data_IF_543293992023
#
_entry.id   IF_543293992023
#
_cell.length_a   1.000
_cell.length_b   1.000
_cell.length_c   1.000
_cell.angle_alpha   90.00
_cell.angle_beta   90.00
_cell.angle_gamma   90.00
#
_symmetry.space_group_name_H-M   'P 1'
#
loop_
_entity.id
_entity.type
_entity.pdbx_description
1 polymer ?
#
# COMPACT_ATOMS: atom_id res chain seq x y z
N UNK A 1 13.69 -48.98 10.94
CA UNK A 1 13.58 -47.77 9.64
C UNK A 1 13.84 -46.34 10.14
N UNK A 2 14.41 -46.25 9.18
CA UNK A 2 15.55 -44.83 8.96
C UNK A 2 14.51 -43.30 8.93
N UNK A 3 14.52 -42.54 9.20
CA UNK A 3 13.90 -41.88 8.99
C UNK A 3 14.70 -40.53 7.80
N UNK A 4 14.16 -40.46 6.34
CA UNK A 4 15.32 -39.05 5.87
C UNK A 4 14.52 -38.22 5.58
N UNK A 5 15.96 -37.40 6.24
CA UNK A 5 15.24 -36.13 6.07
C UNK A 5 15.90 -35.40 4.36
N UNK A 6 15.24 -34.79 4.36
CA UNK A 6 15.42 -34.32 3.23
C UNK A 6 15.54 -32.80 3.37
N UNK A 7 16.37 -31.74 3.38
CA UNK A 7 17.20 -30.60 3.36
C UNK A 7 17.01 -29.94 1.83
N UNK A 8 16.19 -29.34 1.50
CA UNK A 8 16.16 -28.59 0.35
C UNK A 8 17.17 -27.13 0.23
N UNK A 9 18.28 -27.33 0.18
CA UNK A 9 19.17 -25.49 0.00
C UNK A 9 18.76 -25.20 -1.31
N UNK A 10 18.07 -23.92 -0.88
CA UNK A 10 18.20 -23.05 -1.84
C UNK A 10 19.39 -22.20 -1.82
N UNK A 11 20.04 -22.31 -3.07
CA UNK A 11 21.27 -21.60 -3.47
C UNK A 11 21.14 -20.29 -3.40
N UNK A 12 21.03 -19.46 -3.15
CA UNK A 12 21.04 -18.10 -3.92
C UNK A 12 22.29 -17.35 -4.42
N UNK A 13 22.15 -17.41 -5.88
CA UNK A 13 23.41 -16.61 -6.28
C UNK A 13 23.21 -15.14 -6.37
N UNK A 14 24.21 -14.61 -5.26
CA UNK A 14 24.47 -13.39 -5.12
C UNK A 14 25.14 -12.79 -6.50
N UNK A 15 24.63 -12.37 -7.38
CA UNK A 15 25.08 -11.42 -8.67
C UNK A 15 25.83 -9.76 -7.89
N UNK A 16 26.56 -9.73 -7.39
CA UNK A 16 27.76 -8.76 -7.05
C UNK A 16 27.75 -7.65 -8.10
N UNK A 17 26.56 -6.60 -8.44
CA UNK A 17 27.03 -5.70 -8.99
C UNK A 17 27.48 -4.65 -8.47
N UNK A 18 28.36 -4.03 -8.35
CA UNK A 18 29.76 -3.21 -8.07
C UNK A 18 28.57 -1.70 -8.59
N UNK A 19 27.56 -1.63 -7.44
CA UNK A 19 26.83 -0.51 -7.08
C UNK A 19 27.93 0.72 -6.52
N UNK A 20 27.90 1.75 -7.50
CA UNK A 20 28.75 3.17 -6.76
C UNK A 20 28.07 3.34 -5.66
N UNK A 21 29.12 4.05 -4.77
CA UNK A 21 28.65 4.30 -3.48
C UNK A 21 27.71 4.78 -2.85
N UNK A 22 26.24 5.03 -3.73
CA UNK A 22 25.23 5.99 -3.07
C UNK A 22 24.71 5.53 -1.46
N UNK A 23 24.75 7.19 -0.97
CA UNK A 23 24.30 7.35 0.31
C UNK A 23 23.05 6.23 0.50
N UNK A 24 23.19 4.71 1.42
CA UNK A 24 21.89 4.04 1.71
C UNK A 24 20.88 5.62 2.61
N UNK A 25 19.18 5.06 2.32
CA UNK A 25 19.07 6.56 2.30
C UNK A 25 18.60 6.29 3.73
N UNK A 26 17.99 7.01 4.30
CA UNK A 26 18.25 7.24 5.86
C UNK A 26 17.04 6.29 6.55
N UNK A 27 15.86 6.70 5.28
CA UNK A 27 14.67 5.52 5.63
C UNK A 27 13.89 4.85 4.69
N UNK A 28 12.92 4.47 4.41
CA UNK A 28 12.36 3.81 3.18
C UNK A 28 11.15 5.55 2.98
N UNK A 29 10.51 5.76 3.82
CA UNK A 29 9.86 7.46 3.35
C UNK A 29 10.41 8.33 2.70
N UNK A 30 12.05 8.59 2.69
CA UNK A 30 12.69 9.29 2.37
C UNK A 30 13.52 9.19 0.76
N UNK A 31 13.58 7.27 0.43
CA UNK A 31 13.96 6.84 -0.52
C UNK A 31 13.68 7.65 -1.80
N UNK A 32 12.57 8.23 -2.39
CA UNK A 32 12.28 8.97 -3.26
C UNK A 32 13.07 9.88 -3.70
N UNK A 33 13.08 11.08 -2.11
CA UNK A 33 13.74 12.31 -2.04
C UNK A 33 15.11 12.22 -2.72
N UNK A 34 16.01 11.05 -1.84
CA UNK A 34 17.13 10.75 -1.81
C UNK A 34 17.85 10.39 -3.12
N UNK A 35 17.20 10.15 -4.00
CA UNK A 35 17.91 9.11 -5.28
C UNK A 35 18.42 9.74 -5.52
N UNK A 36 18.59 10.98 -6.16
CA UNK A 36 19.58 12.22 -6.69
C UNK A 36 20.63 13.00 -5.36
N UNK A 37 20.53 12.18 -4.46
CA UNK A 37 21.33 12.65 -3.19
C UNK A 37 21.20 13.83 -2.62
N UNK A 38 21.84 14.93 -1.38
CA UNK A 38 20.94 15.84 -1.10
C UNK A 38 21.34 16.96 -1.87
N UNK A 39 21.89 17.13 -2.92
CA UNK A 39 21.70 18.31 -4.10
C UNK A 39 21.35 18.18 -5.40
N UNK A 40 20.34 17.17 -5.24
CA UNK A 40 19.38 17.36 -6.78
C UNK A 40 20.26 16.15 -7.80
N UNK A 41 19.82 16.28 -8.87
CA UNK A 41 20.69 15.95 -9.99
C UNK A 41 21.83 16.96 -9.78
N UNK A 42 22.97 16.14 -9.64
CA UNK A 42 24.31 16.66 -10.21
C UNK A 42 24.47 16.63 -11.24
N UNK A 43 24.52 18.23 -11.47
CA UNK A 43 24.84 18.76 -13.54
C UNK A 43 26.04 19.35 -12.58
N UNK A 44 26.82 19.92 -13.91
CA UNK A 44 28.24 20.72 -13.47
C UNK A 44 28.06 21.37 -12.63
N UNK A 45 29.50 21.23 -11.56
CA UNK A 45 29.74 22.42 -10.28
C UNK A 45 30.23 23.50 -11.03
N UNK A 46 31.12 23.63 -11.87
CA UNK A 46 31.78 24.55 -12.11
C UNK A 46 31.38 26.16 -12.62
N UNK A 47 30.06 25.72 -13.25
CA UNK A 47 29.26 27.46 -13.47
C UNK A 47 28.47 27.28 -11.88
N UNK A 48 29.11 28.20 -10.88
CA UNK A 48 28.40 29.29 -10.34
C UNK A 48 27.43 30.20 -10.82
N UNK A 49 26.04 30.61 -11.08
CA UNK A 49 25.30 31.49 -10.93
C UNK A 49 25.45 32.56 -10.40
N UNK A 50 25.05 33.84 -10.97
CA UNK A 50 25.27 35.34 -10.62
C UNK A 50 25.01 35.21 -8.97
N UNK A 51 24.14 34.36 -8.37
CA UNK A 51 23.74 34.21 -7.39
C UNK A 51 24.77 33.30 -6.44
N UNK A 52 25.61 32.75 -7.14
CA UNK A 52 26.28 31.88 -6.11
C UNK A 52 26.50 30.25 -5.77
N UNK A 53 25.19 30.33 -6.77
CA UNK A 53 24.50 28.78 -6.34
C UNK A 53 25.10 27.82 -7.89
N UNK A 54 24.84 27.05 -7.35
CA UNK A 54 25.35 25.59 -8.34
C UNK A 54 24.02 25.48 -9.55
N UNK A 55 24.35 24.88 -10.61
CA UNK A 55 23.40 24.61 -12.18
C UNK A 55 22.42 23.29 -11.22
N UNK A 56 23.59 22.69 -10.05
CA UNK A 56 22.45 21.67 -9.95
C UNK A 56 21.15 21.74 -8.77
N UNK A 57 21.24 22.97 -8.76
CA UNK A 57 19.95 23.38 -7.12
C UNK A 57 19.37 24.49 -8.14
N UNK A 58 19.23 24.50 -9.56
CA UNK A 58 18.37 25.16 -10.40
C UNK A 58 17.14 23.82 -10.98
N UNK A 59 18.26 23.28 -10.77
CA UNK A 59 16.47 22.10 -11.61
C UNK A 59 15.82 21.76 -10.39
N UNK A 60 14.18 21.87 -11.21
CA UNK A 60 13.16 21.48 -10.07
C UNK A 60 12.25 20.50 -10.78
N UNK A 61 11.65 19.66 -10.20
CA UNK A 61 10.76 18.92 -10.63
C UNK A 61 9.84 18.19 -9.35
N UNK A 62 8.65 18.19 -10.28
CA UNK A 62 7.18 17.59 -9.23
C UNK A 62 7.79 16.21 -8.28
N UNK A 63 8.24 15.41 -9.61
CA UNK A 63 9.18 13.81 -9.04
C UNK A 63 9.49 13.99 -7.46
N UNK A 64 11.02 15.45 -8.04
CA UNK A 64 11.66 15.75 -6.77
C UNK A 64 11.04 16.07 -5.35
N UNK A 65 9.88 17.09 -5.39
CA UNK A 65 9.45 17.82 -4.56
C UNK A 65 8.12 17.48 -3.89
N UNK A 66 7.35 16.21 -4.67
CA UNK A 66 6.10 16.45 -4.46
C UNK A 66 6.39 14.72 -4.51
N UNK A 67 6.86 13.95 -4.61
CA UNK A 67 6.96 12.43 -5.08
C UNK A 67 6.95 11.47 -3.54
N UNK A 68 7.50 12.52 -2.75
CA UNK A 68 6.63 12.11 -1.38
C UNK A 68 5.46 11.59 -0.81
N UNK A 69 4.34 12.29 -1.58
CA UNK A 69 3.03 11.57 -1.56
C UNK A 69 2.72 10.37 -2.33
N UNK A 70 3.58 9.59 -2.45
CA UNK A 70 3.27 8.39 -3.09
C UNK A 70 3.49 7.84 -1.34
N UNK A 71 4.55 7.88 -0.22
CA UNK A 71 3.95 8.10 0.88
C UNK A 71 2.64 7.57 1.73
N UNK A 72 1.79 8.75 1.45
CA UNK A 72 0.54 9.03 1.50
C UNK A 72 -0.26 7.45 1.20
N UNK A 73 -0.36 7.39 -0.14
CA UNK A 73 -0.47 6.63 -1.05
C UNK A 73 -0.41 4.97 -0.62
N UNK A 74 1.00 4.63 -0.34
CA UNK A 74 1.44 3.72 0.49
C UNK A 74 1.00 3.56 2.02
N UNK A 75 0.78 4.51 2.68
CA UNK A 75 0.10 4.55 4.26
C UNK A 75 -1.19 3.97 3.93
N UNK A 76 -2.16 5.08 3.20
CA UNK A 76 -3.57 4.59 2.43
C UNK A 76 -3.76 2.96 2.55
N UNK A 77 -3.19 2.53 1.70
CA UNK A 77 -3.21 0.84 1.21
C UNK A 77 -2.78 0.45 2.67
N UNK A 78 -1.51 0.36 3.76
CA UNK A 78 -0.89 -0.39 4.99
C UNK A 78 -2.35 -0.02 5.69
N UNK A 79 -3.20 1.07 5.60
CA UNK A 79 -4.55 1.02 6.81
C UNK A 79 -5.47 0.54 6.09
N UNK A 80 -5.94 0.37 4.98
CA UNK A 80 -7.16 0.21 4.34
C UNK A 80 -6.94 -1.45 3.83
N UNK A 81 -5.79 -2.30 4.53
CA UNK A 81 -5.49 -3.84 4.21
C UNK A 81 -6.58 -4.94 4.94
N UNK A 82 -7.22 -5.08 5.10
CA UNK A 82 -8.56 -5.48 5.87
C UNK A 82 -7.92 -6.59 6.96
N UNK A 83 -7.93 -6.68 7.86
CA UNK A 83 -7.68 -7.92 8.61
C UNK A 83 -8.36 -9.00 8.19
N UNK A 84 -7.86 -9.82 8.42
CA UNK A 84 -8.84 -11.41 7.86
C UNK A 84 -9.59 -11.43 9.54
N UNK A 85 -11.24 -11.23 9.76
CA UNK A 85 -11.85 -11.15 10.61
C UNK A 85 -11.77 -12.71 11.32
N UNK A 86 -11.24 -13.06 12.44
CA UNK A 86 -11.46 -14.21 12.95
C UNK A 86 -12.42 -15.12 13.10
N UNK A 87 -13.52 -13.94 13.43
CA UNK A 87 -14.85 -13.71 13.64
C UNK A 87 -15.81 -14.66 12.05
N UNK A 88 -15.08 -14.65 11.39
CA UNK A 88 -15.47 -15.11 10.00
C UNK A 88 -15.82 -16.62 10.03
N UNK A 89 -15.34 -17.44 10.56
CA UNK A 89 -14.92 -18.70 10.33
C UNK A 89 -16.26 -19.60 11.31
N UNK A 90 -15.92 -19.91 12.06
CA UNK A 90 -17.55 -21.04 12.91
C UNK A 90 -17.87 -19.61 13.75
N UNK A 91 -19.28 -19.54 13.69
CA UNK A 91 -19.94 -18.79 14.28
C UNK A 91 -21.36 -19.77 15.01
N UNK A 92 -21.47 -19.33 16.40
CA UNK A 92 -22.23 -20.37 17.33
C UNK A 92 -23.37 -19.73 17.75
N UNK A 93 -24.16 -20.54 18.04
CA UNK A 93 -25.77 -19.94 18.44
C UNK A 93 -26.56 -20.99 19.38
N UNK A 94 -26.58 -20.36 20.40
CA UNK A 94 -27.24 -21.12 21.83
C UNK A 94 -28.56 -21.61 21.19
N UNK A 95 -28.84 -22.99 21.64
CA UNK A 95 -30.43 -23.06 20.89
C UNK A 95 -30.62 -23.81 22.01
N UNK A 96 -31.87 -22.58 22.43
CA UNK A 96 -32.95 -23.01 24.00
C UNK A 96 -33.84 -24.69 23.86
N UNK A 97 -33.74 -25.12 22.56
CA UNK A 97 -34.20 -26.37 22.00
C UNK A 97 -33.84 -27.56 23.05
N UNK A 98 -32.45 -27.21 22.29
CA UNK A 98 -31.81 -28.39 22.77
C UNK A 98 -30.82 -28.16 24.35
N UNK A 99 -30.46 -27.05 24.31
CA UNK A 99 -29.64 -26.45 25.46
C UNK A 99 -28.25 -26.60 25.06
N UNK A 100 -27.92 -26.60 24.06
CA UNK A 100 -26.31 -26.63 22.68
C UNK A 100 -26.55 -26.03 22.54
N UNK A 101 -25.16 -25.36 22.13
CA UNK A 101 -24.80 -24.27 21.32
C UNK A 101 -24.55 -25.29 19.31
N UNK A 102 -25.30 -24.51 18.70
CA UNK A 102 -25.47 -24.98 17.60
C UNK A 102 -24.67 -24.29 16.62
N UNK A 103 -24.27 -24.44 15.06
CA UNK A 103 -23.64 -23.74 14.35
C UNK A 103 -24.65 -23.30 13.52
N UNK A 104 -24.16 -21.49 13.91
CA UNK A 104 -25.44 -20.82 13.06
C UNK A 104 -25.41 -20.93 11.34
N UNK A 105 -24.43 -20.71 10.59
CA UNK A 105 -24.44 -21.17 9.33
C UNK A 105 -23.75 -22.17 8.62
N UNK A 106 -24.09 -22.32 7.34
CA UNK A 106 -23.60 -23.87 6.53
C UNK A 106 -22.16 -23.33 6.06
N UNK A 107 -22.05 -22.13 5.65
CA UNK A 107 -21.57 -21.91 5.29
C UNK A 107 -19.89 -21.27 6.16
N UNK A 108 -18.86 -21.01 6.04
CA UNK A 108 -17.76 -20.98 6.61
C UNK A 108 -17.83 -18.99 6.84
N UNK A 109 -18.17 -18.37 5.71
CA UNK A 109 -18.16 -16.65 6.07
C UNK A 109 -16.98 -15.99 5.39
N UNK A 110 -16.96 -15.21 5.29
CA UNK A 110 -15.85 -13.90 4.47
C UNK A 110 -14.74 -13.86 4.31
N UNK A 111 -14.14 -13.43 3.97
CA UNK A 111 -12.83 -13.76 4.41
C UNK A 111 -11.71 -12.50 4.64
N UNK A 112 -12.67 -11.50 3.42
CA UNK A 112 -12.33 -9.90 3.45
C UNK A 112 -13.45 -8.75 4.10
N UNK A 113 -14.09 -8.95 4.59
CA UNK A 113 -15.48 -8.20 5.17
C UNK A 113 -15.81 -9.24 6.58
N UNK A 114 -16.67 -8.80 7.15
CA UNK A 114 -17.39 -9.06 8.47
C UNK A 114 -18.93 -9.39 8.24
N UNK A 115 -18.92 -10.37 9.09
CA UNK A 115 -20.44 -10.89 9.85
C UNK A 115 -21.13 -10.36 10.63
N UNK A 116 -21.67 -10.32 10.66
CA UNK A 116 -22.87 -9.53 11.78
C UNK A 116 -22.78 -10.60 12.92
N UNK A 117 -23.03 -11.70 12.47
CA UNK A 117 -23.06 -12.41 14.23
C UNK A 117 -21.65 -12.15 15.34
N UNK A 118 -21.66 -12.92 16.28
CA UNK A 118 -20.46 -12.98 17.35
C UNK A 118 -19.71 -14.36 17.02
N UNK A 119 -18.44 -14.59 17.63
CA UNK A 119 -18.10 -16.06 17.98
C UNK A 119 -18.90 -16.49 18.91
N UNK A 120 -19.90 -16.17 19.76
CA UNK A 120 -20.31 -16.84 20.88
C UNK A 120 -19.58 -16.73 22.19
N UNK A 121 -20.57 -16.66 23.69
CA UNK A 121 -19.85 -16.48 24.50
C UNK A 121 -19.04 -17.44 25.17
N UNK A 122 -17.64 -16.98 25.69
CA UNK A 122 -17.00 -17.86 26.19
C UNK A 122 -15.51 -18.28 25.23
N UNK A 123 -16.04 -18.20 23.78
CA UNK A 123 -15.09 -18.96 22.98
C UNK A 123 -13.78 -17.95 22.27
N UNK A 124 -13.47 -18.44 21.56
CA UNK A 124 -12.12 -17.92 21.44
C UNK A 124 -11.76 -18.55 19.88
N UNK A 125 -11.29 -17.43 18.92
CA UNK A 125 -10.82 -17.84 17.71
C UNK A 125 -9.22 -17.32 17.70
N UNK A 126 -8.36 -17.96 16.41
CA UNK A 126 -7.16 -17.38 16.27
C UNK A 126 -7.41 -17.41 14.96
N UNK A 127 -6.69 -16.47 14.32
CA UNK A 127 -6.26 -16.41 12.51
C UNK A 127 -5.21 -16.11 12.19
N UNK A 128 -4.38 -16.29 11.10
CA UNK A 128 -3.19 -16.35 11.23
C UNK A 128 -3.63 -16.09 9.33
N UNK A 129 -2.83 -14.90 8.49
CA UNK A 129 -3.08 -14.36 7.46
C UNK A 129 -1.93 -14.08 6.42
N UNK A 130 -1.38 -14.12 5.17
CA UNK A 130 -0.47 -13.63 4.94
C UNK A 130 -1.11 -12.94 3.58
N UNK A 131 -0.89 -11.38 3.23
CA UNK A 131 -1.19 -10.85 1.89
C UNK A 131 0.32 -10.13 1.54
N UNK A 132 0.17 -10.44 -0.12
CA UNK A 132 1.03 -9.85 -0.83
C UNK A 132 0.34 -9.34 -1.43
N UNK A 133 1.43 -8.11 -1.79
CA UNK A 133 1.03 -6.99 -2.72
C UNK A 133 2.51 -6.83 -3.68
N UNK A 134 1.90 -6.49 -4.74
CA UNK A 134 3.21 -5.79 -5.92
C UNK A 134 2.65 -4.87 -6.47
N UNK A 135 2.79 -3.78 -6.27
CA UNK A 135 2.52 -2.25 -7.16
C UNK A 135 2.56 -1.92 -8.42
N UNK A 136 1.78 -2.11 -9.05
CA UNK A 136 2.08 -1.82 -10.50
C UNK A 136 1.77 -0.54 -10.98
N UNK A 137 0.82 0.16 -10.74
CA UNK A 137 -0.26 1.32 -10.77
C UNK A 137 -0.18 2.02 -9.89
N UNK A 138 -0.38 3.48 -10.11
CA UNK A 138 -0.69 4.73 -9.31
C UNK A 138 -1.56 5.61 -9.97
N UNK A 139 -2.45 5.64 -9.69
CA UNK A 139 -3.64 6.59 -10.07
C UNK A 139 -3.66 6.60 -11.93
N UNK A 140 -3.27 4.86 -12.21
CA UNK A 140 -3.54 4.81 -13.71
C UNK A 140 -2.05 5.27 -14.64
N UNK A 141 -1.47 6.07 -13.67
CA UNK A 141 0.23 5.80 -14.08
C UNK A 141 1.13 4.41 -13.98
N UNK A 142 1.62 3.88 -15.03
CA UNK A 142 2.29 2.58 -14.43
C UNK A 142 3.78 3.14 -13.85
N UNK A 143 3.91 2.06 -12.70
CA UNK A 143 4.80 2.58 -12.04
C UNK A 143 6.56 1.45 -13.04
N UNK A 144 6.46 1.21 -13.82
CA UNK A 144 7.44 0.94 -14.39
C UNK A 144 7.95 1.63 -15.33
N UNK A 145 7.35 2.93 -15.69
CA UNK A 145 7.13 3.87 -16.31
C UNK A 145 7.01 5.24 -16.44
N UNK A 146 7.38 5.69 -15.10
CA UNK A 146 6.47 6.90 -14.54
C UNK A 146 7.69 8.72 -15.14
N UNK A 147 7.39 9.20 -15.83
CA UNK A 147 7.88 10.14 -16.43
C UNK A 147 7.88 11.61 -15.50
N UNK A 148 9.27 12.08 -15.70
CA UNK A 148 9.30 13.85 -14.78
C UNK A 148 10.37 14.61 -15.93
N UNK A 149 9.82 15.57 -15.65
CA UNK A 149 10.90 16.58 -16.02
C UNK A 149 11.57 17.29 -15.54
N UNK A 150 12.72 17.47 -15.16
CA UNK A 150 13.18 18.79 -14.21
C UNK A 150 13.74 19.90 -15.10
N UNK A 151 12.98 21.26 -14.80
CA UNK A 151 12.95 22.14 -15.43
C UNK A 151 14.14 23.15 -14.77
N UNK A 152 15.12 24.19 -15.16
CA UNK A 152 15.32 25.62 -14.80
C UNK A 152 14.84 26.02 -13.92
N UNK A 153 15.17 26.86 -12.78
CA UNK A 153 14.79 27.95 -11.88
C UNK A 153 14.11 29.35 -13.42
N UNK A 154 13.43 29.96 -13.26
CA UNK A 154 13.43 31.04 -14.59
C UNK A 154 13.00 30.95 -15.88
N UNK A 155 12.94 29.41 -16.02
CA UNK A 155 12.55 28.25 -17.29
C UNK A 155 12.34 29.45 -18.90
N UNK A 156 11.63 30.50 -18.06
CA UNK A 156 10.41 31.40 -18.63
C UNK A 156 10.94 32.43 -19.65
N UNK A 157 12.43 32.44 -18.96
CA UNK A 157 13.07 33.78 -19.84
C UNK A 157 13.97 32.96 -20.74
N UNK A 158 14.24 31.52 -21.14
CA UNK A 158 14.62 30.78 -22.20
C UNK A 158 16.07 30.71 -22.05
N UNK A 159 17.00 30.88 -23.43
CA UNK A 159 18.40 31.24 -23.16
C UNK A 159 18.90 29.46 -22.63
N UNK A 160 19.95 29.49 -22.08
CA UNK A 160 20.20 28.17 -21.52
C UNK A 160 19.38 27.70 -20.30
N UNK A 161 18.17 28.65 -20.16
CA UNK A 161 17.56 28.02 -18.88
C UNK A 161 16.18 27.25 -19.58
N UNK A 162 16.16 27.24 -20.93
CA UNK A 162 15.12 26.52 -21.55
C UNK A 162 15.68 24.76 -21.77
N UNK A 163 17.08 24.54 -21.43
CA UNK A 163 17.13 23.36 -21.13
C UNK A 163 16.46 22.61 -20.03
N UNK A 164 15.98 21.12 -19.75
CA UNK A 164 15.50 20.41 -19.67
C UNK A 164 16.44 19.04 -18.99
N UNK A 165 15.81 18.60 -17.96
CA UNK A 165 16.34 16.98 -18.02
C UNK A 165 15.14 16.40 -17.60
N UNK A 166 14.91 15.23 -18.65
CA UNK A 166 13.87 13.93 -18.60
C UNK A 166 14.47 12.84 -18.22
N UNK A 167 13.15 12.26 -17.62
CA UNK A 167 13.84 11.30 -16.69
C UNK A 167 12.61 10.13 -17.19
N UNK A 168 12.86 8.70 -16.81
CA UNK A 168 12.12 7.85 -17.12
C UNK A 168 12.22 6.92 -15.79
N UNK A 169 11.64 6.73 -15.15
CA UNK A 169 11.62 6.66 -13.63
C UNK A 169 10.56 4.58 -13.37
N UNK A 170 11.34 3.89 -12.90
CA UNK A 170 10.88 2.09 -13.14
C UNK A 170 10.75 2.52 -11.31
N UNK A 171 9.49 2.34 -10.73
CA UNK A 171 9.52 2.10 -9.62
C UNK A 171 8.70 0.54 -9.18
N UNK A 172 9.64 0.35 -7.90
CA UNK A 172 9.14 -1.22 -7.40
C UNK A 172 8.54 -0.89 -6.05
N UNK A 173 7.45 -1.44 -5.78
CA UNK A 173 6.60 -1.54 -4.56
C UNK A 173 6.45 -2.71 -3.81
N UNK A 174 6.83 -3.33 -3.39
CA UNK A 174 6.65 -4.72 -2.62
C UNK A 174 5.98 -4.38 -1.48
N UNK A 175 5.14 -5.17 -0.83
CA UNK A 175 4.39 -5.50 0.63
C UNK A 175 4.09 -6.51 0.85
N UNK A 176 4.41 -7.71 1.81
CA UNK A 176 4.06 -8.50 2.36
C UNK A 176 3.57 -7.94 3.71
N UNK A 177 2.36 -8.80 4.45
CA UNK A 177 1.91 -8.49 5.39
C UNK A 177 1.26 -9.94 6.13
N UNK A 178 1.80 -10.26 7.13
CA UNK A 178 1.57 -11.46 7.56
C UNK A 178 0.63 -10.75 9.44
N UNK A 179 -0.15 -11.14 9.29
CA UNK A 179 -1.67 -11.01 10.24
C UNK A 179 -1.71 -11.81 10.91
N UNK A 180 -1.48 -11.57 12.56
CA UNK A 180 -2.20 -12.82 13.73
C UNK A 180 -2.89 -12.12 14.38
N UNK A 181 -4.05 -12.71 14.50
CA UNK A 181 -5.58 -12.38 15.10
C UNK A 181 -6.08 -12.90 16.42
N UNK A 182 -6.63 -12.38 17.24
CA UNK A 182 -7.45 -13.12 18.30
C UNK A 182 -8.71 -12.90 18.48
N UNK A 183 -9.56 -13.15 18.45
CA UNK A 183 -10.79 -13.24 18.73
C UNK A 183 -11.11 -13.90 20.21
N UNK A 184 -11.96 -12.92 21.28
CA UNK A 184 -12.63 -13.19 22.25
C UNK A 184 -14.39 -13.01 22.53
N UNK A 185 -14.79 -14.32 22.17
CA UNK A 185 -16.43 -13.69 22.53
C UNK A 185 -16.69 -13.60 24.05
N UNK A 186 -16.37 -12.43 24.62
CA UNK A 186 -16.96 -11.44 25.77
C UNK A 186 -18.67 -12.32 26.32
N UNK A 187 -19.15 -11.86 25.45
CA UNK A 187 -20.78 -12.34 25.87
C UNK A 187 -21.21 -12.91 24.50
N UNK A 188 -22.58 -13.26 24.24
CA UNK A 188 -23.15 -13.42 23.02
C UNK A 188 -23.46 -12.82 22.17
N UNK A 189 -22.99 -11.47 22.45
CA UNK A 189 -23.41 -10.13 21.44
C UNK A 189 -22.28 -9.61 21.21
N UNK A 190 -21.14 -9.60 22.12
CA UNK A 190 -19.85 -8.85 21.99
C UNK A 190 -18.87 -9.97 21.81
N UNK A 191 -18.37 -9.40 20.74
CA UNK A 191 -16.72 -9.85 20.65
C UNK A 191 -16.00 -8.71 20.79
N UNK A 192 -14.40 -9.18 21.19
CA UNK A 192 -13.25 -8.11 21.54
C UNK A 192 -12.20 -9.30 20.48
N UNK A 193 -11.77 -8.46 19.65
CA UNK A 193 -10.12 -8.86 18.55
C UNK A 193 -8.82 -7.69 18.94
N UNK A 194 -8.17 -8.39 19.05
CA UNK A 194 -6.72 -8.11 18.81
C UNK A 194 -5.56 -8.78 17.69
N UNK A 195 -5.64 -7.67 16.55
CA UNK A 195 -4.70 -7.66 15.16
C UNK A 195 -3.84 -7.60 15.68
N UNK A 196 -2.35 -8.89 15.28
CA UNK A 196 -1.28 -8.11 15.30
C UNK A 196 -0.37 -8.32 13.75
N UNK A 197 -0.36 -6.99 13.45
CA UNK A 197 0.48 -7.34 11.83
C UNK A 197 1.78 -7.22 11.92
N UNK A 198 2.88 -8.35 11.06
CA UNK A 198 3.72 -8.26 10.66
C UNK A 198 4.15 -7.86 9.20
N UNK A 199 4.51 -6.33 9.06
CA UNK A 199 5.17 -6.02 7.78
C UNK A 199 6.49 -6.24 7.37
N UNK A 200 6.29 -6.51 5.88
CA UNK A 200 7.90 -6.27 4.68
C UNK A 200 7.62 -5.60 4.04
N UNK A 201 8.56 -4.16 3.96
CA UNK A 201 8.23 -3.27 3.01
C UNK A 201 9.53 -3.64 2.00
N UNK A 202 9.44 -3.62 0.95
CA UNK A 202 10.59 -3.37 -0.25
C UNK A 202 10.12 -1.84 -1.23
N UNK A 203 11.17 -1.49 -1.46
CA UNK A 203 11.28 -0.33 -2.43
C UNK A 203 12.51 -0.11 -3.15
N UNK A 204 12.00 0.10 -4.30
CA UNK A 204 13.18 0.19 -5.53
C UNK A 204 13.36 1.30 -6.69
N UNK A 205 14.02 1.94 -7.01
CA UNK A 205 13.63 3.17 -8.06
C UNK A 205 14.97 3.34 -8.43
N UNK A 206 14.89 3.19 -10.12
CA UNK A 206 15.53 3.35 -11.40
C UNK A 206 14.77 4.71 -11.94
N UNK A 207 15.95 5.71 -11.97
CA UNK A 207 15.89 6.64 -12.52
C UNK A 207 16.95 6.98 -14.16
N UNK A 208 16.30 7.06 -15.26
CA UNK A 208 16.95 7.21 -16.58
C UNK A 208 17.05 8.88 -16.83
N UNK A 209 18.03 9.15 -16.22
CA UNK A 209 17.77 10.85 -16.91
C UNK A 209 18.61 11.14 -18.45
N UNK A 210 18.19 11.93 -18.68
CA UNK A 210 18.73 12.24 -20.11
C UNK A 210 18.53 14.06 -20.63
N UNK A 211 19.77 14.92 -20.60
CA UNK A 211 19.42 16.33 -20.69
C UNK A 211 19.21 16.52 -22.10
N UNK A 212 17.82 17.52 -22.46
CA UNK A 212 17.81 17.85 -23.89
C UNK A 212 17.95 19.51 -23.84
N UNK A 213 19.13 19.84 -24.88
CA UNK A 213 19.66 21.28 -24.66
C UNK A 213 18.77 22.02 -25.80
N UNK A 214 17.50 22.50 -25.38
CA UNK A 214 17.08 23.06 -26.07
C UNK A 214 17.12 24.84 -26.20
N UNK A 215 18.10 25.32 -25.20
CA UNK A 215 18.70 26.56 -25.16
C UNK A 215 19.89 26.74 -25.37
N UNK A 216 20.90 25.31 -25.09
CA UNK A 216 22.45 25.36 -25.24
C UNK A 216 22.57 25.00 -26.38
N UNK A 217 21.65 23.90 -26.88
CA UNK A 217 22.06 23.63 -28.62
C UNK A 217 23.66 22.50 -28.28
N UNK A 218 24.31 22.70 -29.00
CA UNK A 218 25.70 21.79 -28.84
C UNK A 218 26.83 22.07 -27.90
N UNK A 219 26.36 22.74 -27.34
CA UNK A 219 27.14 23.54 -26.20
C UNK A 219 27.14 22.21 -24.78
N UNK A 220 28.18 21.55 -24.94
CA UNK A 220 27.99 20.24 -23.71
C UNK A 220 28.66 20.99 -22.20
N UNK A 221 29.08 22.41 -22.20
CA UNK A 221 30.00 22.24 -21.70
C UNK A 221 28.95 23.11 -20.70
N UNK A 222 27.84 23.70 -20.81
CA UNK A 222 27.24 24.15 -19.89
C UNK A 222 26.33 23.65 -19.06
N UNK A 223 25.54 22.24 -19.41
CA UNK A 223 24.73 21.40 -18.91
C UNK A 223 25.02 20.24 -19.06
N UNK A 224 26.21 19.32 -17.99
CA UNK A 224 26.28 17.97 -18.02
C UNK A 224 26.07 16.96 -16.61
N UNK A 225 25.91 15.67 -16.93
CA UNK A 225 26.30 14.78 -15.69
C UNK A 225 27.76 14.99 -15.24
N UNK A 226 28.02 14.90 -14.31
CA UNK A 226 29.18 14.99 -13.69
C UNK A 226 29.22 12.99 -13.39
N UNK A 227 30.09 12.57 -13.57
CA UNK A 227 31.33 11.21 -13.72
C UNK A 227 32.23 11.71 -12.66
N UNK A 228 31.90 11.22 -11.56
CA UNK A 228 33.09 10.98 -10.22
C UNK A 228 34.07 10.24 -10.56
N UNK A 229 34.41 9.35 -11.26
CA UNK A 229 35.30 8.17 -11.76
C UNK A 229 35.89 8.72 -12.90
N UNK A 230 35.35 9.54 -14.01
CA UNK A 230 35.79 10.25 -14.50
C UNK A 230 35.86 11.40 -14.85
N UNK A 231 36.55 12.41 -14.48
CA UNK A 231 36.72 13.61 -14.17
C UNK A 231 36.91 14.19 -15.90
N UNK A 232 35.93 15.14 -16.55
CA UNK A 232 36.08 15.64 -17.42
C UNK A 232 35.30 14.79 -18.84
N UNK A 233 34.23 14.30 -18.56
CA UNK A 233 33.58 13.84 -19.43
C UNK A 233 32.29 13.87 -19.35
N UNK A 234 32.08 14.92 -20.13
CA UNK A 234 30.52 15.50 -20.36
C UNK A 234 29.11 14.81 -20.68
N UNK A 235 28.67 14.17 -19.51
CA UNK A 235 27.80 12.75 -19.68
C UNK A 235 26.09 13.62 -20.41
N UNK A 236 25.73 13.51 -21.54
CA UNK A 236 24.18 13.46 -21.47
C UNK A 236 22.88 12.71 -20.99
N UNK A 237 23.69 12.02 -20.28
CA UNK A 237 22.89 10.98 -19.62
C UNK A 237 23.43 10.53 -18.49
N UNK A 238 22.70 10.00 -17.38
CA UNK A 238 22.35 9.52 -16.32
C UNK A 238 21.64 8.51 -15.64
N UNK A 239 22.45 7.46 -14.85
CA UNK A 239 21.20 6.20 -14.25
C UNK A 239 21.45 6.44 -12.95
N UNK A 240 20.43 6.59 -12.23
CA UNK A 240 20.48 6.45 -10.81
C UNK A 240 19.55 5.45 -9.90
N UNK A 241 20.37 4.66 -8.85
CA UNK A 241 19.07 3.75 -8.41
C UNK A 241 19.36 4.10 -6.58
N UNK A 242 18.34 3.48 -6.31
CA UNK A 242 18.04 3.13 -4.94
C UNK A 242 17.45 1.77 -4.65
N UNK A 243 17.59 1.73 -3.46
CA UNK A 243 16.35 0.19 -2.90
C UNK A 243 16.74 0.24 -1.68
N UNK A 244 15.46 0.10 -0.79
CA UNK A 244 15.44 0.04 0.51
C UNK A 244 14.94 -1.41 0.71
N UNK A 245 14.40 -2.21 2.32
CA UNK A 245 13.43 -3.07 2.85
C UNK A 245 13.96 -2.70 4.03
N UNK A 246 12.35 -3.23 4.99
CA UNK A 246 12.35 -2.84 6.12
C UNK A 246 11.01 -4.07 6.61
N UNK A 247 11.15 -4.49 7.65
CA UNK A 247 10.25 -5.60 8.43
C UNK A 247 10.72 -5.39 9.33
N UNK A 248 9.42 -5.35 10.16
CA UNK A 248 8.87 -5.36 11.70
C UNK A 248 7.37 -5.39 12.32
N UNK A 249 6.93 -5.30 13.00
CA UNK A 249 5.45 -5.01 13.97
C UNK A 249 4.56 -3.86 12.76
N UNK A 250 3.83 -3.77 12.58
CA UNK A 250 2.94 -2.73 12.15
C UNK A 250 1.46 -2.35 12.96
N UNK A 251 1.28 -1.47 12.65
CA UNK A 251 0.36 -0.94 13.69
C UNK A 251 -0.83 -2.20 14.14
N UNK A 252 -1.06 -2.01 15.59
CA UNK A 252 -1.72 -2.95 16.11
C UNK A 252 -3.30 -2.40 15.95
N UNK A 253 -4.17 -3.40 15.45
CA UNK A 253 -5.67 -3.10 16.00
C UNK A 253 -6.22 -3.84 16.87
N UNK A 254 -7.12 -2.56 17.84
CA UNK A 254 -8.25 -3.43 18.72
C UNK A 254 -9.74 -2.90 18.31
N UNK A 255 -10.02 -4.28 18.21
CA UNK A 255 -11.53 -4.34 17.74
C UNK A 255 -12.54 -4.79 18.53
N UNK A 256 -13.84 -3.91 18.92
CA UNK A 256 -15.00 -4.47 19.78
C UNK A 256 -16.54 -4.43 18.68
N UNK A 257 -16.97 -5.73 18.34
CA UNK A 257 -17.87 -6.33 17.91
C UNK A 257 -19.44 -6.59 18.57
N UNK A 258 -20.33 -5.55 18.21
CA UNK A 258 -21.53 -6.16 19.03
C UNK A 258 -22.51 -6.27 17.47
N UNK A 259 -23.40 -7.33 17.99
CA UNK A 259 -24.73 -7.65 17.37
C UNK A 259 -25.51 -7.35 17.91
N UNK A 260 -26.50 -6.47 17.15
CA UNK A 260 -27.02 -5.20 18.00
C UNK A 260 -28.58 -6.23 17.79
N UNK A 261 -29.39 -6.57 16.49
CA UNK A 261 -30.05 -7.17 16.35
C UNK A 261 -29.69 -8.45 15.41
N UNK A 262 -30.39 -9.80 15.67
CA UNK A 262 -30.85 -11.10 15.35
C UNK A 262 -32.37 -11.65 15.48
N UNK A 263 -32.71 -11.93 14.04
CA UNK A 263 -33.37 -12.25 13.79
C UNK A 263 -33.79 -13.33 12.99
N UNK A 264 -34.05 -14.58 13.43
CA UNK A 264 -33.96 -15.82 12.66
C UNK A 264 -32.74 -15.98 12.29
N UNK A 265 -33.06 -16.26 10.38
CA UNK A 265 -31.62 -16.33 9.55
C UNK A 265 -30.68 -14.44 9.09
N UNK A 266 -31.23 -13.81 9.87
CA UNK A 266 -30.52 -12.15 9.48
C UNK A 266 -30.39 -11.54 10.73
N UNK A 267 -28.97 -10.98 10.74
CA UNK A 267 -27.99 -10.23 11.47
C UNK A 267 -27.69 -8.62 11.46
N UNK A 268 -27.86 -8.35 12.48
CA UNK A 268 -26.91 -6.49 12.42
C UNK A 268 -26.14 -6.26 13.44
N UNK A 269 -24.60 -5.91 13.38
CA UNK A 269 -23.84 -5.52 13.96
C UNK A 269 -23.26 -4.13 13.74
N UNK A 270 -22.79 -3.14 15.15
CA UNK A 270 -21.69 -2.23 14.93
C UNK A 270 -20.64 -2.69 15.89
N UNK A 271 -19.45 -1.99 15.49
CA UNK A 271 -18.39 -2.18 16.05
C UNK A 271 -17.28 -1.21 15.42
N UNK A 272 -16.33 -0.95 16.75
CA UNK A 272 -15.22 -0.52 16.43
C UNK A 272 -14.10 -0.63 16.31
N UNK A 273 -13.32 -0.17 15.30
CA UNK A 273 -11.78 -0.64 15.17
C UNK A 273 -10.69 0.70 15.78
N UNK A 274 -9.84 0.76 16.95
CA UNK A 274 -9.01 1.35 17.16
C UNK A 274 -7.35 0.84 16.55
N UNK A 275 -7.37 1.85 15.92
CA UNK A 275 -5.54 1.16 15.01
C UNK A 275 -4.56 2.15 15.97
N UNK A 276 -3.14 1.34 16.42
CA UNK A 276 -2.30 2.18 17.69
C UNK A 276 -1.08 2.32 16.51
N UNK A 277 -0.52 3.65 16.67
CA UNK A 277 0.95 3.75 15.38
C UNK A 277 1.86 3.22 16.23
N UNK A 278 1.97 1.58 16.25
CA UNK A 278 3.36 0.81 16.66
C UNK A 278 4.29 0.14 15.74
N UNK A 279 3.92 0.49 14.74
CA UNK A 279 4.67 0.54 13.14
C UNK A 279 5.89 1.75 12.98
N UNK A 280 7.21 1.39 12.71
CA UNK A 280 7.94 2.28 12.22
C UNK A 280 7.23 2.72 10.91
N UNK A 281 6.75 4.30 11.11
CA UNK A 281 6.40 4.97 10.18
C UNK A 281 7.41 5.11 8.74
N UNK A 282 8.54 5.81 9.44
CA UNK A 282 9.87 5.75 8.91
C UNK A 282 10.20 4.91 7.76
N UNK A 283 10.08 3.89 8.19
CA UNK A 283 10.46 2.68 7.43
C UNK A 283 8.64 2.22 6.43
N UNK A 284 7.73 2.57 6.75
CA UNK A 284 6.71 2.29 6.03
C UNK A 284 5.94 1.20 6.23
N UNK A 285 6.53 0.58 8.35
CA UNK A 285 5.78 -0.25 8.58
C UNK A 285 4.42 -0.32 8.96
N UNK A 286 4.01 1.15 9.58
CA UNK A 286 2.55 1.24 10.04
C UNK A 286 2.26 3.26 9.29
N UNK A 287 1.19 3.64 9.69
CA UNK A 287 0.69 5.10 9.97
C UNK A 287 1.43 6.36 10.48
N UNK A 288 1.71 6.14 11.52
CA UNK A 288 2.49 6.57 12.58
C UNK A 288 1.65 7.60 13.18
N UNK A 289 -0.07 7.25 12.88
CA UNK A 289 -0.77 7.79 13.36
C UNK A 289 -1.95 7.04 13.85
N UNK A 290 -2.79 7.64 14.86
CA UNK A 290 -4.26 6.80 15.39
C UNK A 290 -5.33 6.56 14.01
N UNK A 291 -5.67 5.78 14.04
CA UNK A 291 -7.20 5.25 13.44
C UNK A 291 -8.33 4.90 13.94
N UNK A 292 -9.43 5.60 13.92
CA UNK A 292 -10.63 4.85 14.60
C UNK A 292 -11.55 4.83 13.32
N UNK A 293 -12.11 3.25 13.33
CA UNK A 293 -13.01 2.86 12.41
C UNK A 293 -14.31 2.80 13.04
N UNK A 294 -15.70 2.99 13.22
CA UNK A 294 -16.63 2.82 13.16
C UNK A 294 -16.94 1.94 12.14
N UNK A 295 -17.32 1.03 12.33
CA UNK A 295 -18.54 0.38 10.98
C UNK A 295 -20.08 -0.27 11.36
N UNK A 296 -20.21 -0.80 10.31
CA UNK A 296 -21.86 -1.37 10.85
C UNK A 296 -21.66 -2.99 9.64
N UNK A 297 -22.33 -3.80 10.52
CA UNK A 297 -22.04 -5.05 9.32
C UNK A 297 -23.62 -5.67 9.23
N UNK A 298 -23.90 -5.78 8.11
CA UNK A 298 -25.45 -7.10 7.76
C UNK A 298 -25.01 -8.38 7.25
N UNK A 299 -25.23 -9.63 7.79
CA UNK A 299 -25.46 -10.52 7.52
C UNK A 299 -26.55 -11.28 7.09
N UNK A 300 -26.83 -12.35 6.25
CA UNK A 300 -27.90 -13.45 6.39
C UNK A 300 -27.42 -14.69 6.25
N UNK A 301 -28.35 -15.46 6.08
CA UNK A 301 -28.48 -17.68 5.83
C UNK A 301 -29.57 -17.36 5.27
N UNK A 302 -29.13 -17.94 3.84
CA UNK A 302 -30.60 -18.77 3.01
C UNK A 302 -30.44 -19.76 2.48
N UNK A 303 -30.67 -20.75 3.19
CA UNK A 303 -30.19 -22.09 2.57
C UNK A 303 -28.11 -21.93 2.64
N UNK A 304 -27.74 -22.33 1.27
CA UNK A 304 -26.46 -22.52 1.39
C UNK A 304 -25.38 -21.00 1.12
N UNK A 305 -26.46 -19.86 0.86
CA UNK A 305 -25.91 -18.48 0.57
C UNK A 305 -26.17 -18.22 1.68
N UNK A 306 -24.76 -17.21 2.23
CA UNK A 306 -24.67 -16.46 3.69
C UNK A 306 -24.60 -15.18 2.77
N UNK A 307 -25.14 -13.65 2.07
CA UNK A 307 -25.21 -12.60 2.08
C UNK A 307 -24.54 -11.87 3.24
N UNK A 308 -23.49 -10.98 2.80
CA UNK A 308 -23.03 -9.44 3.81
C UNK A 308 -22.69 -8.78 2.86
N UNK A 309 -23.16 -7.60 4.23
CA UNK A 309 -22.83 -6.43 3.23
C UNK A 309 -22.01 -5.80 4.59
N UNK A 310 -21.26 -4.48 4.83
CA UNK A 310 -20.49 -3.80 5.58
C UNK A 310 -20.23 -2.31 5.35
N UNK A 311 -20.30 -1.53 6.16
CA UNK A 311 -20.19 -0.15 5.92
C UNK A 311 -19.12 0.40 6.79
N UNK A 312 -17.70 1.31 6.42
CA UNK A 312 -17.16 1.71 7.70
C UNK A 312 -16.83 3.48 7.18
N UNK A 313 -16.75 3.95 8.21
CA UNK A 313 -15.72 4.87 8.35
C UNK A 313 -14.31 5.24 9.14
N UNK A 314 -13.39 5.76 8.41
CA UNK A 314 -11.86 5.79 8.98
C UNK A 314 -11.07 7.06 9.17
N UNK A 315 -11.31 7.56 10.28
CA UNK A 315 -10.54 8.92 10.63
C UNK A 315 -9.30 8.69 10.91
N UNK A 316 -8.19 9.33 10.18
CA UNK A 316 -6.89 9.23 10.69
C UNK A 316 -6.44 10.27 10.97
N UNK A 317 -5.15 10.04 12.20
CA UNK A 317 -4.65 11.19 13.00
C UNK A 317 -3.92 11.80 11.74
N UNK A 318 -2.82 12.27 12.51
CA UNK A 318 -1.31 13.30 11.67
C UNK A 318 -0.34 12.19 12.22
N UNK A 319 0.59 11.95 10.69
CA UNK A 319 1.82 11.30 10.36
C UNK A 319 2.77 12.14 10.00
N UNK A 320 3.44 11.80 9.87
CA UNK A 320 5.50 12.57 9.36
C UNK A 320 4.69 12.19 7.62
N UNK A 321 4.48 11.30 7.54
CA UNK A 321 4.30 10.58 5.69
C UNK A 321 3.60 11.27 5.28
N UNK A 322 2.12 11.67 5.60
CA UNK A 322 1.61 13.17 5.04
C UNK A 322 2.21 14.20 5.49
N UNK A 323 3.28 14.44 5.78
CA UNK A 323 3.93 16.00 6.13
C UNK A 323 5.58 16.03 5.75
N UNK A 324 6.36 16.22 6.62
CA UNK A 324 7.77 16.19 5.99
C UNK A 324 8.36 15.27 6.93
N UNK A 325 8.85 14.40 6.34
CA UNK A 325 9.88 13.14 7.22
C UNK A 325 11.26 13.48 7.77
N UNK A 326 11.38 14.36 7.10
CA UNK A 326 13.04 14.72 7.48
C UNK A 326 12.97 15.64 8.39
N UNK A 327 11.74 17.08 8.41
CA UNK A 327 11.40 17.63 9.76
C UNK A 327 10.75 17.17 10.96
N UNK A 328 10.31 15.88 10.50
CA UNK A 328 9.32 15.76 11.73
C UNK A 328 7.81 16.48 11.67
N UNK A 329 7.84 17.16 10.38
CA UNK A 329 6.31 17.82 10.67
C UNK A 329 5.15 17.18 10.19
N UNK A 330 4.63 16.99 11.29
CA UNK A 330 3.42 15.79 10.85
C UNK A 330 1.66 16.70 10.14
N UNK A 331 1.16 16.11 9.28
CA UNK A 331 -0.30 16.39 8.47
C UNK A 331 -1.18 15.48 8.74
N UNK A 332 -2.22 15.66 8.39
CA UNK A 332 -3.38 14.80 8.73
C UNK A 332 -3.23 14.01 7.45
N UNK A 333 -3.62 12.88 7.44
CA UNK A 333 -3.69 11.66 6.63
C UNK A 333 -5.37 11.43 5.97
N UNK A 334 -5.54 11.08 4.79
CA UNK A 334 -6.69 11.02 4.05
C UNK A 334 -7.87 10.45 5.47
N UNK A 335 -8.64 10.98 5.32
CA UNK A 335 -10.04 9.70 5.34
C UNK A 335 -10.52 8.80 4.67
N UNK A 336 -10.95 7.98 5.05
CA UNK A 336 -11.92 6.89 4.33
C UNK A 336 -13.22 6.58 4.74
N UNK A 337 -14.09 5.93 3.61
CA UNK A 337 -15.28 5.63 3.60
C UNK A 337 -15.16 4.51 3.00
N UNK A 338 -15.37 3.33 3.83
CA UNK A 338 -15.12 1.70 3.48
C UNK A 338 -16.67 1.19 3.27
N UNK A 339 -16.68 0.27 2.12
CA UNK A 339 -18.04 -0.31 2.13
C UNK A 339 -17.49 -2.17 1.62
N UNK A 340 -18.38 -2.95 1.91
CA UNK A 340 -17.97 -4.38 1.36
C UNK A 340 -19.46 -5.08 0.78
N UNK A 341 -19.25 -5.70 0.20
CA UNK A 341 -21.04 -6.38 -0.51
C UNK A 341 -20.16 -7.71 -0.50
N UNK A 342 -20.81 -9.24 -0.20
CA UNK A 342 -20.62 -10.05 -0.76
C UNK A 342 -21.52 -11.14 -0.26
N UNK A 343 -20.71 -12.70 -0.83
CA UNK A 343 -22.16 -13.94 -0.29
C UNK A 343 -20.85 -14.77 -0.04
N UNK A 344 -20.98 -16.09 1.08
CA UNK A 344 -20.34 -17.14 0.64
C UNK A 344 -21.44 -18.51 0.29
N UNK A 345 -20.96 -19.13 -0.19
CA UNK A 345 -21.49 -20.20 -0.65
C UNK A 345 -21.14 -21.34 -0.18
N UNK A 346 -22.12 -22.02 0.86
CA UNK A 346 -21.13 -23.19 1.28
C UNK A 346 -22.04 -24.61 0.08
N UNK A 347 -20.80 -24.99 -0.71
CA UNK A 347 -21.04 -26.00 -1.23
C UNK A 347 -20.93 -27.28 -1.39
N UNK A 348 -20.40 -27.79 0.48
CA UNK A 348 -20.49 -28.70 0.95
C UNK A 348 -20.05 -29.10 2.40
N UNK A 349 -20.28 -29.59 3.49
CA UNK A 349 -20.16 -29.19 4.67
C UNK A 349 -18.81 -28.78 5.20
N UNK A 350 -17.41 -29.22 4.62
CA UNK A 350 -16.17 -28.32 4.81
C UNK A 350 -15.47 -27.57 3.53
N UNK A 351 -16.42 -27.00 2.47
CA UNK A 351 -16.43 -26.48 1.60
C UNK A 351 -16.69 -25.02 1.40
N UNK A 352 -16.55 -23.87 1.42
CA UNK A 352 -17.23 -22.89 0.90
C UNK A 352 -16.64 -21.82 0.17
N UNK A 353 -17.29 -21.01 -0.83
CA UNK A 353 -17.11 -20.42 -1.88
C UNK A 353 -17.31 -18.38 -1.64
N UNK A 354 -16.48 -17.86 -1.48
CA UNK A 354 -16.43 -16.47 -1.05
C UNK A 354 -16.11 -15.59 -2.65
N UNK A 355 -17.59 -14.48 -2.22
CA UNK A 355 -17.15 -13.63 -3.45
C UNK A 355 -17.72 -12.24 -2.76
N UNK A 356 -16.15 -11.38 -2.48
CA UNK A 356 -16.66 -9.75 -2.14
C UNK A 356 -16.37 -9.01 -3.24
N UNK A 357 -17.04 -8.08 -3.27
CA UNK A 357 -16.48 -6.55 -3.46
C UNK A 357 -16.63 -5.92 -2.58
N UNK A 358 -15.47 -5.12 -2.77
CA UNK A 358 -14.57 -4.32 -1.85
C UNK A 358 -14.64 -2.98 -2.34
N UNK A 359 -14.63 -1.80 -1.17
CA UNK A 359 -14.49 -0.49 -2.02
C UNK A 359 -14.06 0.38 -0.81
N UNK A 360 -13.37 1.34 -1.12
CA UNK A 360 -13.31 2.57 -0.60
C UNK A 360 -12.91 3.52 -1.26
N UNK A 361 -13.67 4.93 -0.66
CA UNK A 361 -13.38 6.69 -0.92
C UNK A 361 -12.06 6.91 -0.52
N UNK A 362 -11.65 7.29 -0.78
CA UNK A 362 -10.27 7.97 0.10
C UNK A 362 -10.27 9.34 -0.11
N UNK A 363 -10.87 10.32 0.86
CA UNK A 363 -11.04 11.86 0.62
C UNK A 363 -9.28 12.71 0.96
N UNK A 364 -10.00 13.58 0.10
CA UNK A 364 -8.60 14.89 0.11
C UNK A 364 -7.18 14.59 0.28
N UNK A 365 -6.87 13.54 -0.93
CA UNK A 365 -5.77 12.71 -0.89
C UNK A 365 -5.01 13.22 -2.41
N UNK A 366 -3.68 13.43 -2.07
CA UNK A 366 -2.66 13.33 -3.45
C UNK A 366 -3.19 12.47 -4.26
N UNK A 367 -3.56 13.07 -5.80
CA UNK A 367 -3.51 11.71 -7.17
C UNK A 367 -2.76 12.71 -8.06
N UNK A 368 -1.63 11.28 -8.41
CA UNK A 368 -0.45 11.93 -9.68
C UNK A 368 -1.55 11.64 -11.02
N UNK A 369 -1.11 12.93 -12.03
CA UNK A 369 -1.66 12.81 -13.03
C UNK A 369 -0.61 13.31 -14.00
N UNK A 370 -0.51 12.45 -15.38
CA UNK A 370 0.86 12.97 -16.03
C UNK A 370 -0.15 13.78 -16.88
N UNK A 371 0.50 14.53 -17.20
CA UNK A 371 0.67 16.13 -18.68
C UNK A 371 1.44 16.04 -19.38
N UNK A 372 1.35 16.66 -20.78
CA UNK A 372 2.31 17.05 -21.45
C UNK A 372 3.04 18.61 -21.19
N UNK A 373 4.55 18.56 -21.15
CA UNK A 373 4.93 20.10 -21.09
C UNK A 373 5.69 20.23 -22.40
N UNK A 374 5.27 21.64 -22.78
CA UNK A 374 5.80 22.11 -23.95
C UNK A 374 7.04 22.58 -23.71
N UNK A 375 8.26 22.19 -24.10
CA UNK A 375 9.55 23.28 -23.69
C UNK A 375 10.08 23.77 -25.03
N UNK A 376 10.66 25.44 -25.11
CA UNK A 376 10.88 25.74 -25.83
C UNK A 376 12.48 26.71 -25.90
N UNK A 377 13.16 26.39 -27.07
CA UNK A 377 14.39 27.09 -26.68
C UNK A 377 15.43 27.47 -28.31
N UNK A 378 16.09 28.29 -28.22
CA UNK A 378 17.02 28.92 -29.11
C UNK A 378 16.91 27.62 -30.33
N UNK A 379 17.95 26.69 -29.35
CA UNK A 379 17.87 25.21 -30.43
C UNK A 379 16.86 24.33 -30.37
N UNK A 380 15.77 24.35 -30.25
CA UNK A 380 14.68 23.75 -30.29
C UNK A 380 13.81 23.91 -29.55
N UNK A 381 12.76 22.73 -29.78
CA UNK A 381 11.59 22.64 -29.10
C UNK A 381 11.28 21.19 -28.76
N UNK A 382 10.80 20.80 -27.66
CA UNK A 382 9.96 18.97 -27.36
C UNK A 382 8.80 19.30 -26.64
N UNK A 383 8.18 18.73 -26.58
CA UNK A 383 7.26 17.92 -25.95
C UNK A 383 6.76 16.43 -25.12
N UNK A 384 6.99 16.97 -24.04
CA UNK A 384 7.80 15.85 -22.84
C UNK A 384 6.45 15.43 -21.78
N UNK A 385 6.38 14.22 -21.61
CA UNK A 385 5.38 13.67 -20.68
C UNK A 385 6.63 14.33 -19.11
N UNK A 386 5.20 14.69 -18.02
CA UNK A 386 6.04 15.29 -16.66
C UNK A 386 4.20 15.19 -16.04
N UNK A 387 4.92 14.68 -14.63
CA UNK A 387 3.71 14.89 -13.63
C UNK A 387 3.70 15.79 -12.67
N UNK A 388 2.09 16.05 -12.61
CA UNK A 388 1.78 16.80 -11.43
C UNK A 388 0.69 16.05 -10.12
N UNK A 389 0.77 16.54 -9.10
CA UNK A 389 0.19 16.06 -7.94
C UNK A 389 -1.00 17.05 -7.89
N UNK A 390 -1.96 16.46 -7.62
CA UNK A 390 -3.69 17.30 -7.89
C UNK A 390 -4.19 16.43 -6.50
N UNK A 391 -4.97 17.29 -5.39
CA UNK A 391 -5.91 16.76 -4.45
C UNK A 391 -7.02 16.87 -4.86
N UNK A 392 -7.78 15.61 -4.41
CA UNK A 392 -8.92 15.50 -4.91
C UNK A 392 -9.34 13.81 -3.87
N UNK A 393 -10.79 13.64 -4.02
CA UNK A 393 -11.18 12.58 -3.59
C UNK A 393 -11.52 11.32 -4.51
N UNK A 394 -11.07 10.18 -4.77
CA UNK A 394 -11.55 8.84 -5.52
C UNK A 394 -11.92 7.78 -4.76
N UNK A 395 -12.29 6.73 -5.62
CA UNK A 395 -12.90 5.22 -5.40
C UNK A 395 -11.83 4.67 -5.46
N UNK A 396 -11.72 3.57 -4.89
CA UNK A 396 -10.63 2.11 -4.96
C UNK A 396 -11.96 1.25 -5.09
N UNK A 397 -11.69 -0.20 -6.15
CA UNK A 397 -12.62 -1.05 -6.13
C UNK A 397 -11.77 -2.25 -6.53
N UNK A 398 -12.05 -2.97 -5.64
CA UNK A 398 -11.73 -4.55 -5.39
C UNK A 398 -13.03 -5.79 -5.79
N UNK A 399 -12.60 -6.42 -6.54
CA UNK A 399 -13.06 -7.88 -6.84
C UNK A 399 -12.19 -9.00 -5.98
N UNK A 400 -13.44 -9.53 -5.18
CA UNK A 400 -12.48 -10.59 -4.34
C UNK A 400 -13.45 -12.07 -4.59
N UNK A 401 -12.35 -12.83 -4.93
CA UNK A 401 -12.63 -14.87 -4.99
C UNK A 401 -11.96 -15.15 -4.13
N UNK A 402 -12.57 -16.28 -3.44
CA UNK A 402 -11.77 -17.28 -2.90
C UNK A 402 -12.56 -18.32 -2.04
N UNK A 403 -12.24 -19.33 -1.17
CA UNK A 403 -12.44 -20.63 -0.71
C UNK A 403 -11.91 -20.85 0.71
N UNK A 404 -12.81 -21.29 1.39
CA UNK A 404 -12.58 -21.82 3.18
C UNK A 404 -12.89 -23.42 3.07
N UNK A 405 -12.10 -24.20 3.67
CA UNK A 405 -12.07 -25.90 4.21
C UNK A 405 -11.87 -25.68 4.98
N UNK A 406 -12.85 -26.89 5.74
CA UNK A 406 -12.31 -27.81 6.70
C UNK A 406 -11.69 -28.58 6.88
N UNK A 407 -10.02 -28.47 7.16
CA UNK A 407 -9.15 -29.76 7.04
C UNK A 407 -9.60 -30.77 8.16
N UNK A 408 -9.68 -29.79 9.41
CA UNK A 408 -9.18 -30.52 10.55
C UNK A 408 -10.36 -30.14 11.38
N UNK A 409 -11.56 -30.90 12.04
CA UNK A 409 -13.17 -30.54 13.26
C UNK A 409 -13.14 -29.22 13.60
N UNK A 410 -11.78 -28.13 13.67
CA UNK A 410 -12.21 -26.48 14.22
C UNK A 410 -11.21 -25.69 13.30
N UNK A 411 -10.06 -26.18 12.23
CA UNK A 411 -9.28 -26.00 11.54
C UNK A 411 -9.80 -25.72 9.76
N UNK A 412 -9.92 -24.44 9.94
CA UNK A 412 -10.23 -23.88 8.57
C UNK A 412 -8.85 -23.28 7.66
N UNK A 413 -8.62 -23.77 6.84
CA UNK A 413 -7.71 -23.00 5.64
C UNK A 413 -8.70 -21.83 4.43
N UNK A 414 -7.94 -20.90 4.38
CA UNK A 414 -8.50 -20.24 3.29
C UNK A 414 -7.81 -19.75 2.39
N UNK A 415 -8.55 -19.30 1.27
CA UNK A 415 -7.65 -18.05 -0.31
C UNK A 415 -8.17 -17.49 -0.69
N UNK A 416 -7.44 -16.82 -0.72
CA UNK A 416 -8.34 -15.47 -1.43
C UNK A 416 -7.52 -14.75 -2.80
N UNK A 417 -8.18 -14.13 -4.16
CA UNK A 417 -7.70 -13.70 -5.03
C UNK A 417 -8.26 -12.58 -4.53
N UNK A 418 -7.81 -11.19 -4.63
CA UNK A 418 -8.19 -9.78 -4.98
C UNK A 418 -7.67 -9.52 -6.18
N UNK A 419 -8.82 -8.66 -6.72
CA UNK A 419 -8.42 -7.97 -8.30
C UNK A 419 -8.79 -6.62 -8.17
N UNK A 420 -8.03 -6.28 -8.37
CA UNK A 420 -8.23 -4.25 -8.69
C UNK A 420 -9.29 -3.94 -9.83
N UNK A 421 -10.21 -3.30 -10.05
CA UNK A 421 -10.95 -3.00 -11.15
C UNK A 421 -10.80 -1.60 -11.49
N UNK A 422 -10.44 -0.96 -10.51
CA UNK A 422 -10.21 0.49 -10.95
C UNK A 422 -8.58 1.04 -11.41
N UNK A 423 -8.75 2.13 -11.65
CA UNK A 423 -7.13 3.00 -12.22
C UNK A 423 -6.95 3.71 -10.82
N UNK A 424 -7.66 4.07 -10.25
CA UNK A 424 -7.33 5.04 -8.89
C UNK A 424 -6.56 4.35 -7.84
N UNK A 425 -5.51 5.46 -7.42
CA UNK A 425 -4.77 4.96 -6.38
C UNK A 425 -3.58 4.51 -6.33
N UNK A 426 -3.01 3.35 -5.34
CA UNK A 426 -1.87 2.57 -5.79
C UNK A 426 -2.42 1.43 -5.78
N UNK A 427 -2.34 0.85 -6.85
CA UNK A 427 -2.69 -0.74 -7.10
C UNK A 427 -1.99 -1.45 -7.34
N UNK A 428 -2.36 -2.66 -7.00
CA UNK A 428 -2.00 -4.43 -7.50
C UNK A 428 -3.27 -4.75 -8.10
N UNK A 429 -2.44 -5.25 -9.67
CA UNK A 429 -3.46 -6.35 -10.29
C UNK A 429 -4.59 -7.04 -9.67
N UNK A 430 -3.79 -7.55 -8.54
CA UNK A 430 -3.54 -8.98 -7.76
C UNK A 430 -3.11 -9.78 -7.43
N UNK A 431 -3.63 -9.14 -6.01
CA UNK A 431 -3.18 -9.30 -4.32
C UNK A 431 -3.59 -11.24 -4.30
N UNK A 432 -2.88 -11.68 -3.87
CA UNK A 432 -3.03 -13.31 -3.24
C UNK A 432 -3.01 -12.78 -1.38
N UNK A 433 -4.09 -13.51 -1.01
CA UNK A 433 -3.95 -13.72 0.13
C UNK A 433 -4.34 -15.55 0.79
N UNK A 434 -3.62 -16.00 1.40
CA UNK A 434 -3.43 -17.03 1.84
C UNK A 434 -3.69 -17.10 4.05
N UNK A 435 -4.68 -17.90 4.73
CA UNK A 435 -4.74 -17.89 6.19
C UNK A 435 -5.38 -19.34 6.35
N UNK A 436 -5.09 -19.13 7.98
CA UNK A 436 -5.48 -20.31 8.55
C UNK A 436 -6.64 -19.90 10.14
N UNK A 437 -7.49 -20.65 10.18
CA UNK A 437 -8.40 -20.05 11.24
C UNK A 437 -8.88 -21.13 12.33
N UNK A 438 -8.44 -21.12 13.84
CA UNK A 438 -8.79 -22.03 14.43
C UNK A 438 -9.50 -21.41 15.34
N UNK A 439 -10.48 -22.09 16.06
CA UNK A 439 -11.81 -21.81 17.32
C UNK A 439 -12.08 -22.82 18.12
N UNK A 440 -12.24 -22.63 19.51
CA UNK A 440 -12.31 -23.20 20.25
C UNK A 440 -13.86 -23.49 20.81
#
# INVERSE_FOLDING_TARGET
>A
MRRVAVIVAVVWCVSAVQANAQTKPASLATLFEDIYGPNGLVLSSDDISLDGTTHAAHFNSAFQSDFRLVNIALTGQLTAIPLPSPASGFTYQFDTATGTFVRSTRSFGPILSDRAETIGQGRLAFGFSNQFFSFDHLDGVSLADVPAVFRHDSFELGGGRADVVSTANTIEANVSQFAGALTYGLTSRIDLSLAVPLVKTHLSLLSNARILRLGTGSNLGVHYFLDPAALGNFGSTHQYFTEGSASGIGDLVVRMKTTLIREGSRALAAGLDARLPTGDEQNLLGAGAMGVRPFAAVSGAFGPFAPHANIAYQWNGKSVLAGDVRQGIKANLPDQFQYAAGTDLAINPRFSMVFDLLGQRVLNSPQLSVYTLNATGAAGSASLPDIRFNTDSYWVTDAALGFKTNVASRLLVNFNMRFNVGDRGLADRVAPLIGIEWSF
#
